data_IF_433556624585
#
_entry.id   IF_433556624585
#
_cell.length_a   1.000
_cell.length_b   1.000
_cell.length_c   1.000
_cell.angle_alpha   90.00
_cell.angle_beta   90.00
_cell.angle_gamma   90.00
#
_symmetry.space_group_name_H-M   'P 1'
#
loop_
_entity.id
_entity.type
_entity.pdbx_description
1 polymer ?
#
# COMPACT_ATOMS: atom_id res chain seq x y z
N UNK A 1 -13.56 -23.60 -27.89
CA UNK A 1 -13.75 -24.63 -26.73
C UNK A 1 -13.63 -24.47 -25.30
N UNK A 2 -13.70 -23.84 -24.61
CA UNK A 2 -13.02 -23.23 -23.37
C UNK A 2 -13.24 -24.23 -22.75
N UNK A 3 -12.29 -24.95 -21.87
CA UNK A 3 -12.24 -26.09 -20.76
C UNK A 3 -12.18 -25.23 -19.63
N UNK A 4 -13.86 -25.24 -19.17
CA UNK A 4 -14.10 -25.43 -17.63
C UNK A 4 -13.44 -26.44 -16.87
N UNK A 5 -12.29 -26.09 -16.31
CA UNK A 5 -11.25 -26.54 -15.39
C UNK A 5 -12.05 -25.74 -13.96
N UNK A 6 -12.17 -27.03 -13.10
CA UNK A 6 -12.43 -26.49 -11.71
C UNK A 6 -11.45 -25.62 -11.03
N UNK A 7 -11.99 -24.63 -10.54
CA UNK A 7 -10.99 -23.16 -9.95
C UNK A 7 -10.06 -23.65 -9.02
N UNK A 8 -9.19 -23.44 -9.06
CA UNK A 8 -7.84 -24.41 -7.92
C UNK A 8 -8.65 -23.83 -6.57
N UNK A 9 -8.53 -24.41 -5.79
CA UNK A 9 -8.99 -24.39 -4.04
C UNK A 9 -7.78 -24.40 -3.15
N UNK A 10 -8.16 -23.74 -2.12
CA UNK A 10 -6.62 -23.95 -0.63
C UNK A 10 -7.58 -24.03 0.14
N UNK A 11 -6.88 -24.24 1.44
CA UNK A 11 -7.28 -24.41 3.07
C UNK A 11 -6.93 -22.89 3.64
N UNK A 12 -5.65 -22.67 2.78
CA UNK A 12 -5.41 -21.47 3.42
C UNK A 12 -4.79 -20.53 2.96
N UNK A 13 -4.88 -19.12 2.98
CA UNK A 13 -4.24 -17.94 2.21
C UNK A 13 -2.46 -17.88 3.36
N UNK A 14 -1.42 -17.47 2.43
CA UNK A 14 -0.24 -16.92 3.22
C UNK A 14 0.42 -15.95 2.59
N UNK A 15 1.64 -15.59 3.20
CA UNK A 15 2.84 -14.72 3.22
C UNK A 15 2.93 -15.29 1.62
N UNK A 16 3.55 -15.07 0.75
CA UNK A 16 4.42 -15.37 -0.26
C UNK A 16 3.67 -15.81 -1.23
N UNK A 17 2.15 -15.85 -1.02
CA UNK A 17 0.94 -16.19 -2.46
C UNK A 17 0.79 -15.14 -2.79
N UNK A 18 0.32 -15.36 -4.42
CA UNK A 18 -0.16 -14.32 -5.44
C UNK A 18 -1.28 -14.72 -5.86
N UNK A 19 -2.11 -13.42 -6.58
CA UNK A 19 -3.30 -13.64 -7.57
C UNK A 19 -4.32 -13.43 -6.73
N UNK A 20 -5.63 -13.53 -7.52
CA UNK A 20 -6.48 -13.37 -7.02
C UNK A 20 -7.47 -14.48 -6.60
N UNK A 21 -7.94 -14.45 -5.26
CA UNK A 21 -8.68 -15.39 -4.48
C UNK A 21 -10.25 -14.63 -4.37
N UNK A 22 -11.06 -15.87 -4.47
CA UNK A 22 -12.30 -15.44 -3.89
C UNK A 22 -12.26 -16.25 -2.53
N UNK A 23 -12.78 -15.31 -1.65
CA UNK A 23 -12.85 -16.07 -0.37
C UNK A 23 -14.31 -16.24 0.66
N UNK A 24 -15.08 -17.02 0.50
CA UNK A 24 -16.36 -16.75 0.64
C UNK A 24 -16.62 -17.12 1.92
N UNK A 25 -17.20 -16.60 2.87
CA UNK A 25 -17.59 -16.51 4.44
C UNK A 25 -19.10 -16.35 4.22
N UNK A 26 -19.75 -16.94 5.77
CA UNK A 26 -20.93 -16.85 6.29
C UNK A 26 -22.39 -16.23 5.81
N UNK A 27 -22.10 -14.78 5.12
CA UNK A 27 -22.44 -13.86 4.59
C UNK A 27 -21.82 -12.90 3.53
N UNK A 28 -20.81 -13.13 3.44
CA UNK A 28 -20.21 -12.08 2.25
C UNK A 28 -19.30 -12.58 1.38
N UNK A 29 -18.84 -12.70 0.58
CA UNK A 29 -17.69 -13.13 -0.35
C UNK A 29 -16.59 -11.86 -0.28
N UNK A 30 -15.19 -12.11 -0.46
CA UNK A 30 -14.29 -11.14 -0.60
C UNK A 30 -12.87 -11.93 -1.58
N UNK A 31 -13.18 -10.50 -2.45
CA UNK A 31 -11.89 -10.34 -3.09
C UNK A 31 -10.18 -10.15 -2.37
N UNK A 32 -9.21 -10.78 -2.60
CA UNK A 32 -8.09 -11.13 -1.63
C UNK A 32 -6.87 -11.02 -3.30
N UNK A 33 -6.93 -9.83 -3.82
CA UNK A 33 -5.93 -9.68 -5.11
C UNK A 33 -4.56 -9.70 -3.88
N UNK A 34 -3.81 -10.29 -4.44
CA UNK A 34 -2.55 -10.60 -3.14
C UNK A 34 -1.11 -10.27 -4.03
N UNK A 35 -1.67 -10.09 -5.62
CA UNK A 35 -0.44 -9.71 -6.68
C UNK A 35 -0.78 -7.64 -6.48
N UNK A 36 -2.15 -7.39 -6.09
CA UNK A 36 -1.87 -5.69 -6.03
C UNK A 36 -2.12 -5.08 -4.52
N UNK A 37 -2.06 -6.59 -3.45
CA UNK A 37 -2.63 -5.79 -2.37
C UNK A 37 -3.59 -5.52 -2.02
N UNK A 38 -4.72 -5.79 -2.65
CA UNK A 38 -6.05 -5.50 -2.11
C UNK A 38 -7.18 -6.52 -2.06
N UNK A 39 -8.27 -6.04 -1.25
CA UNK A 39 -8.71 -5.96 -0.44
C UNK A 39 -10.30 -5.64 -1.06
N UNK A 40 -11.43 -6.84 -1.67
CA UNK A 40 -12.92 -5.98 -1.66
C UNK A 40 -14.23 -6.99 -1.05
N UNK A 41 -14.87 -5.94 -0.37
CA UNK A 41 -16.38 -7.36 0.21
C UNK A 41 -17.10 -6.89 -0.81
N UNK A 42 -17.89 -7.81 -0.93
CA UNK A 42 -19.30 -8.01 -1.57
C UNK A 42 -19.83 -8.93 -0.16
N UNK A 43 -20.73 -7.99 0.00
CA UNK A 43 -22.05 -8.03 1.18
C UNK A 43 -22.96 -9.25 0.48
N UNK A 44 -23.39 -10.56 0.68
CA UNK A 44 -24.59 -11.26 0.87
C UNK A 44 -25.70 -10.17 0.88
N UNK A 45 -26.80 -10.78 0.20
CA UNK A 45 -28.37 -10.43 0.23
C UNK A 45 -28.70 -10.09 1.84
N UNK A 46 -29.04 -8.90 2.68
CA UNK A 46 -29.15 -8.78 4.09
C UNK A 46 -28.78 -8.33 4.52
N UNK A 47 -27.24 -8.37 3.89
CA UNK A 47 -26.39 -7.92 4.82
C UNK A 47 -25.96 -6.60 5.33
N UNK A 48 -25.99 -5.75 6.12
CA UNK A 48 -25.69 -4.32 6.39
C UNK A 48 -23.94 -3.94 5.41
N UNK A 49 -24.40 -3.01 4.42
CA UNK A 49 -23.77 -2.18 3.37
C UNK A 49 -22.27 -1.61 4.55
N UNK A 50 -20.88 -1.71 4.45
CA UNK A 50 -20.17 -0.66 5.00
C UNK A 50 -19.69 0.00 3.71
N UNK A 51 -18.93 1.41 4.52
CA UNK A 51 -18.24 1.67 3.17
C UNK A 51 -16.80 1.03 2.83
N UNK A 52 -16.88 1.58 1.41
CA UNK A 52 -15.61 0.54 0.83
C UNK A 52 -16.45 -0.82 0.43
N UNK A 53 -17.70 -1.41 0.69
CA UNK A 53 -18.40 -2.80 0.06
C UNK A 53 -18.20 -2.12 -1.46
N UNK A 54 -17.81 -3.24 -2.53
CA UNK A 54 -17.65 -3.27 -4.14
C UNK A 54 -16.50 -2.39 -3.98
N UNK A 55 -15.95 -1.95 -3.59
CA UNK A 55 -14.89 -1.13 -4.05
C UNK A 55 -13.30 -1.87 -3.76
N UNK A 56 -12.32 -2.25 -4.22
CA UNK A 56 -10.64 -2.60 -3.91
C UNK A 56 -10.41 -1.69 -2.95
N UNK A 57 -9.92 -2.52 -2.00
CA UNK A 57 -9.85 -1.35 -0.58
C UNK A 57 -7.92 -1.95 -0.54
N UNK A 58 -7.00 -0.86 -0.71
CA UNK A 58 -5.42 -1.18 -0.22
C UNK A 58 -5.31 -2.55 1.15
N UNK A 59 -5.01 -3.08 1.11
CA UNK A 59 -4.45 -3.84 2.53
C UNK A 59 -3.14 -2.93 3.42
N UNK A 60 -3.35 -2.67 4.07
CA UNK A 60 -2.36 -2.27 5.30
C UNK A 60 -1.62 -3.19 6.06
N UNK A 61 -2.31 -4.32 6.65
CA UNK A 61 -1.26 -4.91 7.15
C UNK A 61 -2.93 -6.36 7.32
N UNK A 62 -2.51 -7.79 7.53
CA UNK A 62 -2.77 -8.83 7.81
C UNK A 62 -2.49 -10.06 9.07
N UNK A 63 -3.27 -8.91 10.02
CA UNK A 63 -3.48 -9.51 11.72
C UNK A 63 -3.80 -11.02 11.26
N UNK A 64 -4.34 -11.48 10.41
CA UNK A 64 -4.83 -13.21 10.45
C UNK A 64 -5.17 -13.33 9.15
N UNK A 65 -4.56 -14.65 8.59
CA UNK A 65 -4.66 -15.01 7.04
C UNK A 65 -6.13 -15.15 6.64
N UNK A 66 -6.86 -15.66 6.03
CA UNK A 66 -7.96 -16.70 5.46
C UNK A 66 -7.93 -18.10 5.00
N UNK A 67 -8.42 -18.56 6.25
CA UNK A 67 -8.03 -19.75 6.71
C UNK A 67 -9.21 -20.93 6.67
N UNK A 68 -9.77 -21.88 5.92
CA UNK A 68 -11.36 -22.23 6.02
C UNK A 68 -11.32 -22.70 7.75
N UNK A 69 -12.31 -22.58 8.41
CA UNK A 69 -12.90 -22.69 9.62
C UNK A 69 -12.70 -21.77 10.24
N UNK A 70 -11.67 -20.42 9.93
CA UNK A 70 -11.39 -19.55 10.93
C UNK A 70 -11.84 -18.21 10.16
N UNK A 71 -11.64 -17.15 11.14
CA UNK A 71 -12.23 -15.82 10.66
C UNK A 71 -10.53 -14.96 10.39
N UNK A 72 -10.35 -14.21 9.50
CA UNK A 72 -9.93 -13.47 8.92
C UNK A 72 -9.80 -11.76 9.65
N UNK A 73 -8.36 -11.18 9.70
CA UNK A 73 -8.81 -9.98 10.21
C UNK A 73 -7.18 -9.15 9.61
N UNK A 74 -7.74 -8.35 8.90
CA UNK A 74 -6.95 -7.28 8.40
C UNK A 74 -7.51 -5.98 8.58
N UNK A 75 -6.51 -4.60 8.37
CA UNK A 75 -6.16 -3.39 7.80
C UNK A 75 -6.25 -2.91 6.95
N UNK A 76 -7.11 -1.83 6.24
CA UNK A 76 -6.80 -1.14 5.23
C UNK A 76 -6.81 0.29 5.54
N UNK A 77 -6.13 0.65 3.74
CA UNK A 77 -6.07 2.47 4.38
C UNK A 77 -7.20 3.10 4.15
N UNK A 78 -7.28 3.92 4.96
CA UNK A 78 -8.62 5.02 4.99
C UNK A 78 -8.93 6.43 5.05
N UNK A 79 -7.75 6.89 5.78
CA UNK A 79 -7.31 8.30 6.03
C UNK A 79 -6.06 8.28 6.30
N UNK A 80 -5.46 9.23 6.06
CA UNK A 80 -4.25 9.45 6.54
C UNK A 80 -3.68 9.70 8.47
N UNK A 81 -4.51 9.08 8.81
CA UNK A 81 -4.08 8.96 10.29
C UNK A 81 -4.96 7.71 10.74
N UNK A 82 -5.46 6.98 9.82
CA UNK A 82 -6.40 5.30 10.55
C UNK A 82 -6.30 4.89 9.13
N UNK A 83 -6.41 3.82 9.82
CA UNK A 83 -6.66 2.16 9.23
C UNK A 83 -7.94 1.79 9.32
N UNK A 84 -8.94 1.34 8.81
CA UNK A 84 -10.42 0.73 8.99
C UNK A 84 -9.62 -0.96 9.21
N UNK A 85 -10.77 -1.26 9.69
CA UNK A 85 -10.24 -2.81 10.50
C UNK A 85 -11.69 -3.73 10.01
N UNK A 86 -10.96 -5.22 9.24
CA UNK A 86 -12.50 -5.77 9.26
C UNK A 86 -11.82 -7.39 9.91
N UNK A 87 -12.67 -7.67 10.82
CA UNK A 87 -12.60 -9.20 11.20
C UNK A 87 -13.81 -9.63 10.53
N UNK A 88 -13.64 -10.99 9.85
CA UNK A 88 -14.77 -11.57 8.89
C UNK A 88 -15.17 -12.58 10.29
N UNK A 89 -16.34 -13.10 9.11
CA UNK A 89 -17.41 -14.26 9.99
C UNK A 89 -15.87 -15.36 9.30
N UNK A 90 -16.70 -16.53 9.75
CA UNK A 90 -15.80 -18.01 9.53
C UNK A 90 -15.84 -18.31 8.03
N UNK A 91 -14.42 -18.53 7.26
CA UNK A 91 -13.64 -18.54 6.26
C UNK A 91 -14.76 -19.96 5.89
N UNK A 92 -15.54 -20.00 4.68
CA UNK A 92 -16.51 -21.76 4.37
C UNK A 92 -15.13 -22.09 2.90
N UNK A 93 -15.39 -21.44 2.26
CA UNK A 93 -14.02 -21.78 0.92
C UNK A 93 -13.21 -20.60 0.50
N UNK A 94 -12.21 -21.39 -0.13
CA UNK A 94 -11.43 -20.50 -0.94
C UNK A 94 -10.76 -20.66 -2.49
N UNK A 95 -11.01 -20.11 -3.32
CA UNK A 95 -10.76 -20.07 -4.63
C UNK A 95 -10.29 -19.13 -5.35
N UNK A 96 -9.69 -19.45 -6.16
CA UNK A 96 -8.41 -18.82 -7.23
C UNK A 96 -9.05 -18.24 -8.22
N UNK A 97 -9.94 -16.89 -8.45
CA UNK A 97 -10.33 -16.23 -9.49
C UNK A 97 -10.03 -16.70 -10.58
N UNK A 98 -9.57 -17.14 -11.76
CA UNK A 98 -9.60 -16.57 -12.84
C UNK A 98 -9.61 -15.64 -13.56
N UNK A 99 -7.95 -15.16 -14.29
CA UNK A 99 -7.14 -13.82 -14.58
C UNK A 99 -8.05 -13.59 -16.05
N UNK A 100 -10.05 -13.62 -15.83
CA UNK A 100 -10.17 -13.18 -17.36
C UNK A 100 -10.91 -12.41 -17.20
N UNK A 101 -10.94 -11.25 -16.26
CA UNK A 101 -11.10 -9.65 -16.17
C UNK A 101 -10.27 -9.16 -17.25
N UNK A 102 -10.78 -8.34 -18.38
CA UNK A 102 -10.06 -7.15 -18.89
C UNK A 102 -9.15 -6.21 -18.27
N UNK A 103 -7.72 -6.38 -17.84
CA UNK A 103 -7.49 -4.78 -17.33
C UNK A 103 -8.65 -3.99 -17.17
N UNK A 104 -9.33 -3.84 -15.78
CA UNK A 104 -10.03 -2.57 -16.04
C UNK A 104 -9.16 -1.24 -16.01
N UNK A 105 -9.44 -0.78 -17.10
CA UNK A 105 -8.48 0.83 -17.32
C UNK A 105 -7.39 0.49 -16.25
N UNK A 106 -6.09 0.27 -16.67
CA UNK A 106 -5.51 0.26 -15.14
C UNK A 106 -5.62 1.55 -14.24
N UNK A 107 -6.24 1.28 -12.83
CA UNK A 107 -6.25 2.01 -11.65
C UNK A 107 -5.02 3.27 -11.55
N UNK A 108 -5.53 4.84 -12.85
CA UNK A 108 -3.97 5.42 -13.20
C UNK A 108 -2.58 4.77 -12.58
N UNK A 109 -2.15 4.18 -13.09
CA UNK A 109 -0.74 3.40 -12.14
C UNK A 109 0.22 4.53 -11.69
N UNK A 110 0.44 4.88 -10.22
CA UNK A 110 0.64 6.05 -10.34
C UNK A 110 1.86 6.84 -10.87
N UNK A 111 1.77 7.54 -11.40
CA UNK A 111 2.64 8.46 -12.86
C UNK A 111 3.52 9.11 -11.66
N UNK A 112 4.96 8.94 -11.81
CA UNK A 112 5.73 9.77 -11.03
C UNK A 112 6.37 10.78 -12.49
N UNK A 113 6.06 10.98 -13.72
CA UNK A 113 6.32 11.60 -14.56
C UNK A 113 6.22 13.23 -14.09
N UNK A 114 4.79 13.06 -13.64
CA UNK A 114 4.17 14.88 -13.40
C UNK A 114 5.24 15.72 -12.03
N UNK A 115 6.40 14.94 -11.21
CA UNK A 115 6.84 15.24 -10.26
C UNK A 115 8.52 15.28 -10.31
N UNK A 116 8.66 14.57 -11.70
CA UNK A 116 10.12 14.72 -12.52
C UNK A 116 10.33 15.95 -12.88
N UNK A 117 11.92 16.48 -12.52
CA UNK A 117 12.35 17.80 -12.75
C UNK A 117 13.18 17.25 -14.54
N UNK A 118 13.87 18.12 -15.27
CA UNK A 118 14.69 18.00 -16.55
C UNK A 118 15.57 17.21 -16.24
N UNK A 119 16.17 16.97 -14.57
CA UNK A 119 17.08 16.47 -14.61
C UNK A 119 16.87 14.96 -13.87
N UNK A 120 15.84 15.01 -14.18
CA UNK A 120 15.33 13.37 -13.74
C UNK A 120 14.99 12.89 -11.94
N UNK A 121 15.12 14.37 -11.31
CA UNK A 121 14.98 13.90 -9.76
C UNK A 121 13.53 14.26 -9.64
N UNK A 122 12.79 13.44 -8.91
CA UNK A 122 11.24 13.33 -8.26
C UNK A 122 11.40 13.87 -7.25
N UNK A 123 10.57 15.23 -7.41
CA UNK A 123 10.42 16.43 -6.05
C UNK A 123 9.61 16.02 -5.05
N UNK A 124 9.65 16.15 -4.12
CA UNK A 124 9.02 15.72 -3.02
C UNK A 124 8.57 17.20 -1.95
N UNK A 125 7.65 17.80 -1.29
CA UNK A 125 7.97 18.07 -0.03
C UNK A 125 7.75 17.36 1.02
N UNK A 126 8.49 17.71 1.98
CA UNK A 126 8.89 16.75 3.12
C UNK A 126 8.79 17.38 4.21
N UNK A 127 7.39 17.18 5.22
CA UNK A 127 7.69 17.89 6.66
C UNK A 127 8.46 16.97 7.78
N UNK A 128 8.63 17.45 8.80
CA UNK A 128 9.45 16.81 9.70
C UNK A 128 9.21 17.55 11.05
N UNK A 129 8.43 16.59 12.00
CA UNK A 129 8.11 16.74 13.22
C UNK A 129 8.95 16.26 14.40
N UNK A 130 9.97 16.91 15.26
CA UNK A 130 10.88 16.51 16.48
C UNK A 130 10.95 17.45 17.30
N UNK A 131 10.65 16.52 18.66
CA UNK A 131 10.55 17.45 19.82
C UNK A 131 9.98 18.69 19.98
N UNK A 132 8.35 18.51 19.01
CA UNK A 132 7.81 19.67 19.06
C UNK A 132 7.74 20.98 17.94
N UNK A 133 9.16 21.12 17.29
CA UNK A 133 9.23 21.18 16.22
C UNK A 133 8.79 20.82 14.99
N UNK A 134 8.14 21.59 14.10
CA UNK A 134 8.05 21.28 12.97
C UNK A 134 9.02 22.01 11.60
N UNK A 135 9.62 21.00 10.54
CA UNK A 135 10.40 21.44 9.99
C UNK A 135 9.90 21.37 8.22
N UNK A 136 10.04 22.04 7.33
CA UNK A 136 9.95 21.85 5.85
C UNK A 136 11.17 21.88 4.85
N UNK A 137 10.84 21.05 4.07
CA UNK A 137 11.57 21.21 2.87
C UNK A 137 10.77 20.91 1.58
N UNK A 138 11.57 21.56 0.21
CA UNK A 138 10.84 21.05 -1.04
C UNK A 138 12.09 20.55 -1.86
N UNK A 139 12.18 19.84 -2.73
CA UNK A 139 13.39 19.69 -3.31
C UNK A 139 12.91 18.01 -4.12
N UNK A 140 13.89 18.34 -5.36
CA UNK A 140 14.26 16.81 -5.87
C UNK A 140 14.95 15.65 -4.73
N UNK A 141 14.64 15.10 -4.12
CA UNK A 141 15.18 14.27 -2.87
C UNK A 141 14.76 12.90 -3.30
N UNK A 142 14.32 12.69 -4.38
CA UNK A 142 14.14 10.89 -5.20
C UNK A 142 15.01 10.92 -6.23
N UNK A 143 15.50 9.85 -6.10
CA UNK A 143 15.75 9.66 -7.92
C UNK A 143 15.10 8.44 -8.03
N UNK A 144 15.10 8.83 -9.80
CA UNK A 144 13.68 7.73 -10.89
C UNK A 144 14.02 6.02 -10.17
N UNK A 145 13.95 5.59 -9.41
CA UNK A 145 14.33 4.09 -9.63
C UNK A 145 13.30 3.54 -10.83
N UNK A 146 13.71 2.62 -11.44
CA UNK A 146 13.07 1.25 -11.69
C UNK A 146 11.70 0.58 -10.99
N UNK A 147 10.96 0.51 -11.30
CA UNK A 147 9.70 0.90 -11.81
C UNK A 147 9.33 2.53 -10.76
N UNK A 148 9.66 2.87 -9.92
CA UNK A 148 9.26 3.75 -8.93
C UNK A 148 10.38 4.75 -8.30
N UNK A 149 9.93 5.89 -7.76
CA UNK A 149 10.82 6.78 -7.10
C UNK A 149 11.48 6.43 -5.72
N UNK A 150 13.06 6.35 -5.79
CA UNK A 150 13.54 6.22 -4.73
C UNK A 150 14.26 6.95 -3.95
N UNK A 151 14.31 7.01 -2.42
CA UNK A 151 15.04 8.28 -1.55
C UNK A 151 16.48 7.85 -1.87
N UNK A 152 17.07 6.57 -1.28
CA UNK A 152 18.21 6.63 -1.74
C UNK A 152 19.34 7.83 -1.06
N UNK A 153 20.60 8.00 -1.85
CA UNK A 153 21.34 9.49 -1.11
C UNK A 153 20.75 10.39 -0.98
N UNK A 154 19.43 10.76 -1.52
CA UNK A 154 18.80 12.40 -2.04
C UNK A 154 18.38 12.47 0.26
N UNK A 155 18.15 11.26 0.54
CA UNK A 155 18.39 11.65 2.54
C UNK A 155 18.85 12.51 2.48
N UNK A 156 20.54 12.49 2.59
CA UNK A 156 21.38 13.49 2.62
C UNK A 156 20.97 15.11 2.34
N UNK A 157 21.06 15.63 1.30
CA UNK A 157 20.40 16.65 0.65
C UNK A 157 19.22 16.60 1.46
N UNK A 158 18.14 15.85 1.61
CA UNK A 158 16.79 16.20 2.35
C UNK A 158 17.53 16.62 3.92
N UNK A 159 18.60 15.80 5.00
CA UNK A 159 18.85 16.60 5.93
C UNK A 159 19.32 17.47 5.82
N UNK A 160 20.25 17.79 5.20
CA UNK A 160 20.39 19.26 5.25
C UNK A 160 19.73 20.16 4.92
N UNK A 161 18.57 20.07 4.19
CA UNK A 161 17.68 20.94 3.51
C UNK A 161 16.58 21.42 4.87
N UNK A 162 16.23 20.21 6.05
CA UNK A 162 15.50 20.08 7.10
C UNK A 162 16.81 20.86 8.35
N UNK A 163 18.20 21.05 8.08
CA UNK A 163 19.23 21.57 8.94
C UNK A 163 18.83 20.36 10.22
N UNK A 164 18.79 19.43 9.75
CA UNK A 164 19.29 18.07 10.55
C UNK A 164 20.64 17.41 10.59
N UNK A 165 21.14 16.91 11.66
CA UNK A 165 22.20 16.37 11.53
C UNK A 165 22.14 15.23 10.15
N UNK A 166 23.23 15.06 9.47
CA UNK A 166 23.50 13.94 8.84
C UNK A 166 23.23 12.55 8.82
N UNK A 167 21.99 11.89 8.94
CA UNK A 167 22.32 10.84 9.44
C UNK A 167 23.17 9.67 8.45
N UNK A 168 23.34 8.81 9.79
CA UNK A 168 24.31 7.55 9.61
C UNK A 168 23.57 6.44 8.37
N UNK A 169 24.65 5.21 7.44
CA UNK A 169 24.39 4.75 6.37
C UNK A 169 23.41 3.87 7.07
N UNK A 170 22.96 3.29 8.67
CA UNK A 170 22.25 2.73 8.98
C UNK A 170 20.52 3.14 9.06
N UNK A 171 20.85 4.23 9.56
CA UNK A 171 19.68 5.53 9.70
C UNK A 171 19.14 5.22 7.85
N UNK A 172 19.85 5.89 7.20
CA UNK A 172 19.67 6.01 5.90
C UNK A 172 19.08 4.49 5.01
N UNK A 173 19.55 3.38 5.30
CA UNK A 173 18.90 2.11 5.11
C UNK A 173 17.44 1.75 5.38
N UNK A 174 17.18 2.28 7.40
CA UNK A 174 15.73 2.13 7.60
C UNK A 174 14.92 2.88 7.07
N UNK A 175 15.21 4.45 7.32
CA UNK A 175 14.47 4.90 6.01
C UNK A 175 14.04 4.44 5.05
N UNK A 176 14.75 3.81 4.04
CA UNK A 176 14.42 3.63 2.85
C UNK A 176 13.65 2.48 3.10
N UNK A 177 13.68 1.73 3.88
CA UNK A 177 13.03 0.42 3.65
C UNK A 177 11.56 0.69 3.84
N UNK A 178 11.11 2.02 4.58
CA UNK A 178 9.91 2.19 4.93
C UNK A 178 9.20 3.04 3.53
N UNK A 179 10.05 3.77 3.06
CA UNK A 179 9.64 5.18 2.55
C UNK A 179 9.57 4.36 1.09
N UNK A 180 10.54 3.45 0.50
CA UNK A 180 10.45 3.64 -0.64
C UNK A 180 9.02 2.35 -1.47
N UNK A 181 9.08 1.43 0.01
CA UNK A 181 7.96 0.40 -0.69
C UNK A 181 6.38 1.50 -0.58
N UNK A 182 6.28 2.83 -0.04
CA UNK A 182 5.22 3.79 -0.04
C UNK A 182 5.36 4.29 -1.33
N UNK A 183 6.40 4.64 -1.39
CA UNK A 183 6.62 5.63 -2.90
C UNK A 183 6.32 4.93 -4.17
N UNK A 184 6.43 3.60 -4.32
CA UNK A 184 5.75 3.02 -5.21
C UNK A 184 4.68 2.64 -4.94
N UNK A 185 3.77 3.11 -4.58
CA UNK A 185 2.65 2.81 -4.71
C UNK A 185 1.40 4.02 -4.76
N UNK A 186 2.02 5.12 -4.72
CA UNK A 186 1.11 6.57 -3.94
C UNK A 186 2.24 8.16 -3.92
N UNK A 187 1.62 8.91 -4.03
CA UNK A 187 2.74 10.10 -3.94
C UNK A 187 2.73 10.48 -3.17
N UNK A 188 2.96 9.94 -2.13
CA UNK A 188 3.16 10.07 -0.42
C UNK A 188 4.13 9.04 0.15
N UNK A 189 4.89 9.22 1.28
CA UNK A 189 5.39 7.95 2.19
C UNK A 189 5.21 8.94 3.62
N UNK A 190 5.28 7.70 4.51
CA UNK A 190 5.11 8.65 6.03
C UNK A 190 5.84 7.51 6.93
N UNK A 191 7.26 8.37 7.72
CA UNK A 191 7.73 7.42 8.72
C UNK A 191 7.29 8.09 10.21
N UNK A 192 7.40 7.35 10.95
CA UNK A 192 6.98 7.76 12.25
C UNK A 192 7.71 6.48 13.28
N UNK A 193 7.96 7.51 14.32
CA UNK A 193 8.36 6.58 15.95
C UNK A 193 8.54 7.33 16.69
N UNK A 194 8.70 7.09 17.75
CA UNK A 194 8.30 7.98 19.16
C UNK A 194 8.88 9.39 19.07
N UNK A 195 10.00 9.36 18.37
CA UNK A 195 11.02 10.61 18.59
C UNK A 195 10.88 10.81 17.71
N UNK A 196 10.19 10.89 16.26
CA UNK A 196 9.70 11.86 15.06
C UNK A 196 8.56 11.05 14.08
N UNK A 197 7.99 11.92 13.70
CA UNK A 197 7.35 12.17 12.54
C UNK A 197 7.64 12.61 11.20
N UNK A 198 7.30 11.99 10.14
CA UNK A 198 8.03 12.74 8.39
C UNK A 198 7.16 12.23 7.98
N UNK A 199 6.47 13.25 7.06
CA UNK A 199 5.99 12.88 5.81
C UNK A 199 6.41 13.16 4.46
N UNK A 200 6.48 12.57 3.51
CA UNK A 200 7.31 13.38 1.84
C UNK A 200 6.00 13.05 1.31
N UNK A 201 5.49 13.85 0.45
CA UNK A 201 4.76 14.00 -0.66
C UNK A 201 4.86 14.98 -1.72
N UNK A 202 4.78 13.79 -3.23
CA UNK A 202 5.38 14.43 -4.45
C UNK A 202 4.59 15.54 -4.60
N UNK A 203 5.23 16.66 -5.19
CA UNK A 203 4.95 18.01 -5.71
C UNK A 203 5.44 18.13 -7.48
N UNK A 204 4.82 19.39 -7.97
CA UNK A 204 5.51 19.39 -9.33
C UNK A 204 6.73 20.10 -8.89
N UNK A 205 8.06 20.25 -9.50
CA UNK A 205 9.35 21.22 -9.83
C UNK A 205 8.33 22.39 -9.74
N UNK A 206 9.72 22.72 -8.93
CA UNK A 206 9.17 24.56 -9.13
C UNK A 206 10.52 25.36 -9.88
#
# INVERSE_FOLDING_TARGET
MSTEGTPETVTELGPGMGGRWLVTTRGSQHIWDLDRMTYTRIPGAGRGQFIGDGQPQRIWNIGAWPKVGQSFYLEWDWTYDAVQTRLSSTVQKIERLADDEPEPDEPEDYDPEPYTDDDGWVWCRVTVTTDGHTRTAVGGYLHPGEPFPQLLCGIFDLAEALGLDEPSDPVCLAVSEKVNPQLARQPWAVLECPQFKAKLHLVAPQ
#
